data_IF_422797749479
#
_entry.id   IF_422797749479
#
_cell.length_a   1.000
_cell.length_b   1.000
_cell.length_c   1.000
_cell.angle_alpha   90.00
_cell.angle_beta   90.00
_cell.angle_gamma   90.00
#
_symmetry.space_group_name_H-M   'P 1'
#
loop_
_entity.id
_entity.type
_entity.pdbx_description
1 polymer ?
#
# COMPACT_ATOMS: atom_id res chain seq x y z
N UNK A 1 52.91 -47.84 18.25
CA UNK A 1 52.66 -46.74 18.88
C UNK A 1 51.04 -45.82 18.36
N UNK A 2 50.36 -45.39 18.32
CA UNK A 2 49.21 -44.72 18.01
C UNK A 2 49.25 -43.54 18.38
N UNK A 3 49.55 -42.46 17.19
CA UNK A 3 49.98 -40.80 17.45
C UNK A 3 48.93 -40.26 18.55
N UNK A 4 49.11 -39.43 19.50
CA UNK A 4 48.37 -38.70 20.27
C UNK A 4 47.18 -37.89 19.18
N UNK A 5 46.48 -37.74 19.46
CA UNK A 5 45.25 -36.42 19.04
C UNK A 5 45.56 -35.49 19.61
N UNK A 6 45.95 -33.73 18.77
CA UNK A 6 46.56 -32.80 19.52
C UNK A 6 45.13 -32.36 20.20
N UNK A 7 45.37 -31.94 21.35
CA UNK A 7 43.83 -31.36 22.54
C UNK A 7 43.46 -30.01 21.63
N UNK A 8 42.47 -30.36 21.18
CA UNK A 8 41.29 -28.48 20.86
C UNK A 8 41.77 -27.44 21.54
N UNK A 9 42.38 -26.69 21.25
CA UNK A 9 43.01 -25.42 22.17
C UNK A 9 42.01 -24.46 22.29
N UNK A 10 42.22 -24.28 23.45
CA UNK A 10 40.91 -23.29 23.85
C UNK A 10 40.59 -22.31 23.30
N UNK A 11 39.59 -20.97 23.48
CA UNK A 11 39.30 -19.76 23.07
C UNK A 11 40.03 -19.14 22.72
N UNK A 12 40.57 -19.07 21.59
CA UNK A 12 41.59 -17.80 21.08
C UNK A 12 40.53 -16.43 20.78
N UNK A 13 41.49 -15.71 21.78
CA UNK A 13 41.02 -14.50 21.35
C UNK A 13 40.24 -13.93 19.76
N UNK A 14 39.35 -13.29 19.28
CA UNK A 14 39.31 -13.63 18.23
C UNK A 14 40.53 -12.27 17.16
N UNK A 15 41.39 -13.10 16.52
CA UNK A 15 42.24 -12.02 16.29
C UNK A 15 42.07 -11.12 15.05
N UNK A 16 42.65 -9.77 14.88
CA UNK A 16 42.45 -9.19 13.83
C UNK A 16 42.76 -9.64 12.63
N UNK A 17 41.02 -9.53 11.87
CA UNK A 17 40.92 -10.36 10.70
C UNK A 17 41.18 -9.31 9.58
N UNK A 18 42.62 -9.75 8.56
CA UNK A 18 42.79 -9.33 6.97
C UNK A 18 41.50 -8.47 6.43
N UNK A 19 41.33 -7.48 6.28
CA UNK A 19 40.50 -6.82 5.34
C UNK A 19 40.40 -7.76 4.19
N UNK A 20 40.94 -8.18 3.07
CA UNK A 20 41.07 -9.18 1.89
C UNK A 20 41.12 -10.80 2.31
N UNK A 21 41.07 -11.20 3.68
CA UNK A 21 40.78 -13.06 3.88
C UNK A 21 39.51 -13.40 3.33
N UNK A 22 39.54 -14.46 3.18
CA UNK A 22 38.52 -15.33 2.93
C UNK A 22 37.17 -15.37 4.40
N UNK A 23 38.19 -15.20 6.12
CA UNK A 23 36.84 -14.79 6.72
C UNK A 23 36.43 -13.65 7.06
N UNK A 24 36.91 -12.48 6.08
CA UNK A 24 36.38 -10.99 6.53
C UNK A 24 35.55 -11.51 5.05
N UNK A 25 35.62 -12.05 4.24
CA UNK A 25 34.63 -12.22 3.07
C UNK A 25 33.65 -12.78 3.13
N UNK A 26 33.62 -13.78 4.00
CA UNK A 26 32.05 -14.40 4.94
C UNK A 26 31.63 -13.45 5.64
N UNK A 27 32.13 -12.79 6.73
CA UNK A 27 31.29 -11.95 7.58
C UNK A 27 30.62 -10.67 6.92
N UNK A 28 31.69 -10.46 5.91
CA UNK A 28 30.84 -9.25 4.79
C UNK A 28 29.47 -9.90 4.12
N UNK A 29 29.38 -11.42 3.77
CA UNK A 29 28.22 -12.12 2.73
C UNK A 29 27.24 -12.05 3.84
N UNK A 30 27.56 -12.22 5.37
CA UNK A 30 26.79 -12.45 6.42
C UNK A 30 25.60 -11.43 6.70
N UNK A 31 26.76 -9.89 6.64
CA UNK A 31 25.92 -8.85 6.72
C UNK A 31 25.54 -8.58 5.94
N UNK A 32 25.21 -8.77 4.77
CA UNK A 32 24.59 -7.91 3.38
C UNK A 32 23.39 -9.08 3.46
N UNK A 33 23.17 -10.37 3.47
CA UNK A 33 22.14 -11.26 3.99
C UNK A 33 21.21 -10.45 4.73
N UNK A 34 21.59 -10.30 6.26
CA UNK A 34 21.37 -9.68 7.02
C UNK A 34 20.64 -8.36 7.20
N UNK A 35 21.45 -7.53 6.66
CA UNK A 35 20.83 -6.22 5.91
C UNK A 35 19.82 -6.25 4.63
N UNK A 36 19.75 -7.15 3.96
CA UNK A 36 18.60 -7.14 2.71
C UNK A 36 17.46 -7.77 3.54
N UNK A 37 17.29 -8.87 4.64
CA UNK A 37 16.39 -9.29 5.19
C UNK A 37 15.82 -8.39 6.05
N UNK A 38 16.98 -7.61 6.62
CA UNK A 38 16.22 -5.94 7.83
C UNK A 38 15.49 -5.28 6.76
N UNK A 39 16.03 -5.08 5.48
CA UNK A 39 15.44 -4.19 4.68
C UNK A 39 14.35 -4.61 3.93
N UNK A 40 14.09 -5.84 3.77
CA UNK A 40 13.11 -6.37 3.37
C UNK A 40 11.88 -6.38 3.78
N UNK A 41 11.91 -6.51 5.19
CA UNK A 41 10.68 -6.25 6.55
C UNK A 41 10.37 -4.91 6.51
N UNK A 42 11.46 -3.78 6.67
CA UNK A 42 11.08 -2.64 7.04
C UNK A 42 10.41 -2.24 5.87
N UNK A 43 10.74 -2.57 4.42
CA UNK A 43 9.94 -1.63 3.06
C UNK A 43 8.60 -2.27 3.41
N UNK A 44 8.13 -3.32 3.48
CA UNK A 44 6.60 -4.54 3.54
C UNK A 44 6.57 -3.60 4.80
N UNK A 45 6.62 -2.89 5.77
CA UNK A 45 6.15 -2.17 7.11
C UNK A 45 6.01 -1.10 6.53
N UNK A 46 6.43 -0.41 5.79
CA UNK A 46 6.21 1.39 5.30
C UNK A 46 5.05 0.62 4.08
N UNK A 47 5.07 0.11 3.69
CA UNK A 47 3.84 -0.24 2.61
C UNK A 47 2.50 -0.60 3.37
N UNK A 48 2.31 -1.49 4.55
CA UNK A 48 1.31 -1.36 5.35
C UNK A 48 0.99 -0.16 6.40
N UNK A 49 2.57 0.53 6.91
CA UNK A 49 1.91 1.51 7.13
C UNK A 49 1.15 2.74 6.21
N UNK A 50 1.90 3.10 5.09
CA UNK A 50 0.97 3.78 4.07
C UNK A 50 -0.06 3.81 3.93
N UNK A 51 -1.04 2.45 3.71
CA UNK A 51 -2.12 1.99 3.99
C UNK A 51 -2.80 2.20 4.73
N UNK A 52 -2.31 1.51 5.88
CA UNK A 52 -3.22 2.23 7.20
C UNK A 52 -3.78 3.33 7.45
N UNK A 53 -2.24 4.70 7.43
CA UNK A 53 -3.07 5.58 7.13
C UNK A 53 -4.04 6.03 6.08
N UNK A 54 -3.98 5.97 4.79
CA UNK A 54 -4.53 6.30 3.74
C UNK A 54 -6.21 5.72 4.51
N UNK A 55 -6.51 4.20 5.06
CA UNK A 55 -7.47 3.82 5.10
C UNK A 55 -8.33 4.42 6.76
N UNK A 56 -7.47 5.05 7.81
CA UNK A 56 -7.79 5.79 8.89
C UNK A 56 -8.08 7.14 7.85
N UNK A 57 -7.59 7.69 7.19
CA UNK A 57 -8.60 9.07 6.67
C UNK A 57 -9.56 8.71 6.16
N UNK A 58 -9.66 7.70 5.64
CA UNK A 58 -11.31 7.15 5.24
C UNK A 58 -12.35 7.18 6.40
N UNK A 59 -11.68 6.42 7.12
CA UNK A 59 -12.71 6.16 8.42
C UNK A 59 -13.08 7.10 8.98
N UNK A 60 -12.06 7.91 9.21
CA UNK A 60 -12.27 9.31 10.22
C UNK A 60 -13.81 10.27 9.48
N UNK A 61 -13.58 9.95 7.60
CA UNK A 61 -14.42 10.88 7.13
C UNK A 61 -15.38 10.34 6.91
N UNK A 62 -16.12 9.16 7.13
CA UNK A 62 -17.11 8.14 7.12
C UNK A 62 -18.41 8.95 7.89
N UNK A 63 -19.77 8.83 7.81
CA UNK A 63 -20.95 9.72 8.87
C UNK A 63 -21.14 8.61 9.51
N UNK A 64 -20.86 8.83 10.44
CA UNK A 64 -21.70 7.85 11.34
C UNK A 64 -23.21 7.16 11.47
N UNK A 65 -23.53 7.57 10.67
CA UNK A 65 -25.18 7.39 10.83
C UNK A 65 -25.47 7.05 9.72
N UNK A 66 -24.38 6.63 8.62
CA UNK A 66 -25.14 5.87 6.87
C UNK A 66 -24.90 4.03 7.24
N UNK A 67 -25.61 3.86 6.76
CA UNK A 67 -25.29 2.08 6.45
C UNK A 67 -24.89 1.39 5.49
N UNK A 68 -25.23 2.10 4.41
CA UNK A 68 -24.16 1.86 3.14
C UNK A 68 -23.98 3.28 2.19
N UNK A 69 -22.84 3.15 1.68
CA UNK A 69 -22.72 4.41 -0.03
C UNK A 69 -23.24 3.79 -0.94
N UNK A 70 -23.16 4.65 -1.54
CA UNK A 70 -23.75 4.96 -3.24
C UNK A 70 -22.36 4.78 -3.84
N UNK A 71 -22.16 4.50 -5.24
CA UNK A 71 -21.26 5.03 -5.98
C UNK A 71 -20.35 6.27 -6.50
N UNK A 72 -21.42 6.74 -5.78
CA UNK A 72 -21.62 8.67 -6.05
C UNK A 72 -21.08 9.20 -5.05
N UNK A 73 -21.31 8.63 -3.76
CA UNK A 73 -20.63 9.33 -2.68
C UNK A 73 -19.45 8.40 -2.05
N UNK A 74 -18.92 7.74 -2.40
CA UNK A 74 -17.88 6.97 -2.47
C UNK A 74 -16.73 7.51 -3.63
N UNK A 75 -17.01 8.31 -4.65
CA UNK A 75 -16.14 8.93 -5.72
C UNK A 75 -16.31 10.42 -4.65
N UNK A 76 -17.53 11.14 -4.30
CA UNK A 76 -16.76 12.52 -3.61
C UNK A 76 -15.94 12.15 -2.48
N UNK A 77 -16.24 11.22 -1.77
CA UNK A 77 -15.27 10.54 -0.56
C UNK A 77 -13.65 10.37 -1.20
N UNK A 78 -13.96 10.01 -2.64
CA UNK A 78 -12.32 9.69 -2.91
C UNK A 78 -11.82 11.01 -3.40
N UNK A 79 -12.60 12.45 -3.91
CA UNK A 79 -12.66 13.63 -3.99
C UNK A 79 -11.90 14.34 -3.02
N UNK A 80 -12.59 14.31 -2.25
CA UNK A 80 -11.94 14.74 -0.90
C UNK A 80 -10.83 14.03 -0.12
N UNK A 81 -10.29 12.82 -0.66
CA UNK A 81 -9.13 12.68 0.05
C UNK A 81 -8.26 12.71 -1.25
N UNK A 82 -7.96 13.28 -2.33
CA UNK A 82 -6.98 13.95 -3.01
C UNK A 82 -6.99 15.45 -2.61
N UNK A 83 -8.11 16.24 -1.78
CA UNK A 83 -8.06 17.33 -1.38
C UNK A 83 -7.14 17.37 -0.13
N UNK A 84 -6.95 16.19 0.40
CA UNK A 84 -6.44 16.55 2.10
C UNK A 84 -5.42 17.43 2.22
N UNK A 85 -4.64 17.91 0.93
CA UNK A 85 -3.09 18.55 1.28
C UNK A 85 -3.19 19.97 0.62
N UNK A 86 -4.97 20.47 0.29
CA UNK A 86 -4.99 21.60 -0.04
C UNK A 86 -4.65 23.12 0.92
N UNK A 87 -4.81 22.74 1.93
CA UNK A 87 -5.12 23.43 3.25
C UNK A 87 -2.97 23.68 2.92
N UNK A 88 -2.17 22.61 3.15
CA UNK A 88 -0.61 22.49 3.33
C UNK A 88 -0.34 23.07 2.05
N UNK A 89 -0.90 22.89 0.70
CA UNK A 89 -0.13 23.75 -0.50
C UNK A 89 -0.69 25.49 -0.31
N UNK A 90 -1.66 25.45 0.08
CA UNK A 90 -2.01 26.79 0.48
C UNK A 90 -1.15 28.06 1.43
N UNK A 91 -0.74 27.36 2.32
CA UNK A 91 0.10 28.07 2.84
C UNK A 91 1.46 27.94 2.93
N UNK A 92 1.77 26.69 2.19
CA UNK A 92 3.05 27.01 1.12
C UNK A 92 3.41 27.85 0.36
N UNK A 93 1.90 28.13 -0.40
CA UNK A 93 2.38 29.29 -1.54
C UNK A 93 1.92 31.05 -0.36
N UNK A 94 1.31 30.75 0.70
CA UNK A 94 1.02 31.76 1.02
C UNK A 94 2.57 32.49 1.31
N UNK A 95 2.82 31.19 2.22
CA UNK A 95 4.65 31.65 3.08
C UNK A 95 5.82 32.06 1.80
N UNK A 96 5.59 31.37 0.75
CA UNK A 96 6.26 32.02 -0.45
C UNK A 96 5.65 33.30 -1.47
N UNK A 97 4.32 33.73 -1.08
CA UNK A 97 3.93 34.96 -1.39
C UNK A 97 4.47 36.43 -0.69
N UNK A 98 5.04 36.06 0.33
CA UNK A 98 5.52 36.97 1.02
C UNK A 98 6.86 37.53 0.91
N UNK A 99 6.79 38.83 0.03
CA UNK A 99 8.11 39.17 -0.79
C UNK A 99 9.17 39.63 0.36
N UNK A 100 10.32 39.13 0.38
CA UNK A 100 11.06 39.18 1.08
C UNK A 100 12.32 38.69 0.20
N UNK A 101 13.50 38.77 0.91
CA UNK A 101 14.85 38.39 0.36
C UNK A 101 15.33 36.79 0.96
N UNK A 102 14.18 36.27 1.02
CA UNK A 102 14.42 34.72 1.27
C UNK A 102 14.21 33.80 0.09
N UNK A 103 14.91 32.67 0.02
CA UNK A 103 15.08 31.77 -1.11
C UNK A 103 13.20 31.23 -1.34
N UNK A 104 13.22 30.31 -1.78
CA UNK A 104 11.73 29.37 -1.98
C UNK A 104 12.05 28.53 -0.93
N UNK A 105 11.05 28.55 -0.30
CA UNK A 105 10.86 27.29 0.85
C UNK A 105 9.76 26.23 1.02
N UNK A 106 10.21 25.29 1.10
CA UNK A 106 9.33 23.90 1.43
C UNK A 106 9.32 23.41 0.11
N UNK A 107 10.00 23.94 -1.51
CA UNK A 107 9.96 23.15 -2.52
C UNK A 107 9.31 21.90 -2.85
N UNK A 108 11.01 21.57 -2.01
CA UNK A 108 10.40 19.77 -1.96
C UNK A 108 9.15 19.19 -1.75
N UNK A 109 8.49 19.20 -0.70
CA UNK A 109 7.62 18.93 -0.15
C UNK A 109 6.36 19.57 -0.67
N UNK A 110 6.46 20.59 -1.42
CA UNK A 110 5.00 20.64 -2.52
C UNK A 110 5.45 20.07 -3.53
N UNK A 111 6.32 19.99 -4.40
CA UNK A 111 6.44 18.99 -5.59
C UNK A 111 5.99 17.31 -5.14
N UNK A 112 6.45 16.72 -4.20
CA UNK A 112 6.05 15.51 -3.38
C UNK A 112 4.38 15.05 -3.24
N UNK A 113 3.87 16.54 -2.48
CA UNK A 113 2.18 16.69 -2.53
C UNK A 113 2.03 16.98 -4.07
N UNK A 114 1.85 17.49 -4.99
CA UNK A 114 1.52 17.59 -6.42
C UNK A 114 2.10 16.47 -6.75
N UNK A 115 3.24 15.72 -6.95
CA UNK A 115 3.44 14.61 -7.74
C UNK A 115 2.21 13.27 -6.96
N UNK A 116 2.13 13.34 -5.99
CA UNK A 116 1.53 12.44 -5.04
C UNK A 116 -0.37 12.59 -5.56
N UNK A 117 -0.34 13.75 -5.61
CA UNK A 117 -1.82 14.04 -6.30
C UNK A 117 -2.22 13.60 -7.34
N UNK A 118 -1.09 14.40 -8.28
CA UNK A 118 -1.31 13.53 -9.79
C UNK A 118 -1.38 12.27 -10.11
N UNK A 119 -0.45 11.52 -9.17
CA UNK A 119 -0.74 9.86 -9.68
C UNK A 119 -1.97 9.47 -9.14
N UNK A 120 -2.48 9.92 -7.87
CA UNK A 120 -3.68 9.43 -7.58
C UNK A 120 -4.96 9.93 -8.35
N UNK A 121 -4.66 11.12 -9.10
CA UNK A 121 -5.74 11.33 -9.95
C UNK A 121 -5.94 10.30 -10.75
N UNK A 122 -4.47 10.50 -11.81
CA UNK A 122 -4.35 9.27 -12.83
C UNK A 122 -4.81 8.06 -12.45
N UNK A 123 -4.64 7.55 -11.38
CA UNK A 123 -4.81 6.13 -11.10
C UNK A 123 -6.97 6.32 -10.92
N UNK A 124 -7.42 7.29 -10.67
CA UNK A 124 -8.46 7.39 -10.59
C UNK A 124 -9.52 7.76 -11.65
N UNK A 125 -8.91 8.05 -13.14
CA UNK A 125 -9.46 8.41 -13.88
C UNK A 125 -9.32 7.10 -14.95
N UNK A 126 -8.32 6.65 -14.67
CA UNK A 126 -7.92 5.52 -16.03
C UNK A 126 -8.50 3.54 -14.95
N UNK A 127 -7.45 3.62 -14.14
CA UNK A 127 -8.03 2.19 -13.38
C UNK A 127 -8.46 2.12 -12.09
N UNK A 128 -8.84 2.86 -11.71
CA UNK A 128 -9.61 3.11 -10.11
C UNK A 128 -8.45 3.15 -9.54
N UNK A 129 -8.80 4.10 -7.95
CA UNK A 129 -8.39 3.91 -7.08
C UNK A 129 -8.98 2.82 -6.15
N UNK A 130 -7.95 2.07 -5.11
CA UNK A 130 -8.20 1.00 -4.23
C UNK A 130 -8.53 1.37 -2.87
N UNK A 131 -10.23 1.99 -2.50
CA UNK A 131 -10.64 2.28 -1.54
C UNK A 131 -11.03 1.07 -0.36
N UNK A 132 -11.63 1.19 0.86
CA UNK A 132 -12.32 0.18 1.79
C UNK A 132 -14.02 -0.10 1.17
N UNK A 133 -14.40 -1.43 0.98
CA UNK A 133 -15.70 -1.51 0.41
C UNK A 133 -16.76 -0.97 1.44
N UNK A 134 -17.37 0.30 0.91
CA UNK A 134 -18.16 1.09 2.08
C UNK A 134 -19.65 0.64 1.41
N UNK A 135 -19.87 0.14 0.25
CA UNK A 135 -20.46 -0.13 -0.27
C UNK A 135 -21.43 -1.55 -0.08
N UNK A 136 -20.80 -2.30 1.04
CA UNK A 136 -21.04 -3.44 1.46
C UNK A 136 -21.28 -3.03 2.73
N UNK A 137 -22.53 -2.86 3.45
CA UNK A 137 -22.71 -2.88 4.84
C UNK A 137 -21.92 -4.06 6.13
N UNK A 138 -21.88 -5.16 5.43
CA UNK A 138 -21.07 -6.08 6.02
C UNK A 138 -19.28 -5.32 6.25
N UNK A 139 -18.90 -5.03 5.54
CA UNK A 139 -17.62 -4.33 5.09
C UNK A 139 -17.40 -3.54 5.67
N UNK A 140 -18.73 -2.65 5.32
CA UNK A 140 -18.69 -1.07 6.23
C UNK A 140 -18.22 -1.40 7.54
N UNK A 141 -19.40 -1.90 8.16
CA UNK A 141 -19.57 -1.88 9.45
C UNK A 141 -18.16 -2.30 10.82
N UNK A 142 -17.33 -3.68 9.73
CA UNK A 142 -15.62 -4.32 9.78
C UNK A 142 -14.98 -2.95 9.71
N UNK A 143 -15.08 -2.19 9.04
CA UNK A 143 -14.37 -1.04 8.78
C UNK A 143 -14.45 0.04 9.61
N UNK A 144 -15.55 0.26 10.12
CA UNK A 144 -15.71 1.51 11.06
C UNK A 144 -15.32 0.94 12.67
N UNK A 145 -15.67 -0.72 12.90
CA UNK A 145 -14.80 -1.06 14.14
C UNK A 145 -13.85 -1.23 14.01
N UNK A 146 -12.93 -1.11 13.00
CA UNK A 146 -11.09 -1.28 13.13
C UNK A 146 -10.59 -0.34 13.63
N UNK A 147 -9.44 -0.76 14.45
CA UNK A 147 -9.02 -0.13 15.87
C UNK A 147 -7.40 0.28 14.61
N UNK A 148 -7.22 0.58 13.80
CA UNK A 148 -6.32 0.98 12.79
C UNK A 148 -4.87 -0.55 12.91
N UNK A 149 -5.17 -1.06 14.10
CA UNK A 149 -4.99 -2.18 13.80
C UNK A 149 -3.75 -3.30 12.24
N UNK A 150 -2.50 -2.88 11.95
CA UNK A 150 -1.83 -3.18 10.96
C UNK A 150 -2.21 -4.74 10.64
N UNK A 151 -2.46 -5.55 11.22
CA UNK A 151 -2.52 -6.78 10.89
C UNK A 151 -3.48 -7.54 10.73
N UNK A 152 -4.93 -6.51 10.85
CA UNK A 152 -6.54 -7.01 10.46
C UNK A 152 -6.55 -6.39 9.22
N UNK A 153 -5.66 -4.96 8.59
CA UNK A 153 -5.77 -4.66 6.88
C UNK A 153 -6.22 -5.67 5.73
N UNK A 154 -4.98 -7.03 6.13
CA UNK A 154 -5.65 -8.47 5.01
C UNK A 154 -7.50 -8.45 5.09
N UNK A 155 -7.75 -8.70 6.56
CA UNK A 155 -9.14 -8.75 6.26
C UNK A 155 -10.15 -7.73 5.76
N UNK A 156 -9.78 -6.72 5.92
CA UNK A 156 -10.05 -5.06 5.31
C UNK A 156 -10.89 -5.41 3.56
N UNK A 157 -11.83 -5.84 3.32
CA UNK A 157 -12.40 -5.70 1.72
C UNK A 157 -12.04 -4.60 1.03
N UNK A 158 -10.63 -4.62 0.04
CA UNK A 158 -10.54 -3.66 -0.52
C UNK A 158 -11.51 -3.32 -2.19
N UNK A 159 -11.86 -2.83 -2.67
CA UNK A 159 -11.97 -2.57 -4.24
C UNK A 159 -11.84 -1.49 -5.00
N UNK A 160 -11.55 -1.44 -6.41
CA UNK A 160 -11.59 -0.07 -7.26
C UNK A 160 -12.63 1.07 -7.20
N UNK A 161 -12.61 1.63 -7.56
CA UNK A 161 -13.27 2.51 -7.83
C UNK A 161 -12.81 3.82 -8.97
N UNK A 162 -13.15 4.02 -10.26
CA UNK A 162 -12.75 4.72 -10.99
C UNK A 162 -13.72 6.08 -11.04
N UNK A 163 -13.56 6.64 -12.00
CA UNK A 163 -14.26 8.37 -11.95
C UNK A 163 -15.34 7.61 -12.89
N UNK A 164 -15.57 7.03 -13.56
CA UNK A 164 -16.48 6.21 -14.65
C UNK A 164 -17.58 5.86 -13.52
N UNK A 165 -16.85 4.48 -12.79
CA UNK A 165 -17.83 4.17 -11.69
C UNK A 165 -18.62 5.11 -10.74
N UNK A 166 -18.03 6.21 -10.23
CA UNK A 166 -19.10 7.20 -9.70
C UNK A 166 -19.72 7.98 -10.43
N UNK A 167 -19.87 8.02 -11.98
CA UNK A 167 -20.62 8.79 -12.78
C UNK A 167 -21.65 8.12 -13.07
N UNK A 168 -21.91 6.73 -13.54
CA UNK A 168 -22.70 5.60 -13.89
C UNK A 168 -23.26 5.16 -12.62
N UNK A 169 -24.58 5.55 -12.57
CA UNK A 169 -25.58 5.30 -11.42
C UNK A 169 -26.49 4.02 -12.02
N UNK A 170 -25.56 3.50 -13.06
CA UNK A 170 -26.87 2.35 -13.67
C UNK A 170 -25.88 1.15 -13.12
N UNK A 171 -26.76 0.23 -12.63
CA UNK A 171 -26.31 -1.30 -12.56
C UNK A 171 -25.93 -1.98 -14.24
N UNK A 172 -24.85 -1.80 -14.08
CA UNK A 172 -24.48 -2.72 -15.70
C UNK A 172 -24.55 -4.06 -14.94
N UNK A 173 -24.85 -4.51 -15.16
CA UNK A 173 -25.11 -6.51 -15.00
C UNK A 173 -23.64 -6.75 -15.67
N UNK A 174 -22.91 -7.45 -14.66
CA UNK A 174 -21.89 -8.23 -15.83
C UNK A 174 -22.50 -9.81 -15.93
N UNK A 175 -23.48 -10.34 -16.75
CA UNK A 175 -23.80 -11.63 -16.87
C UNK A 175 -22.79 -11.65 -18.13
N UNK A 176 -21.74 -12.22 -17.70
CA UNK A 176 -20.79 -13.09 -18.59
C UNK A 176 -20.42 -14.06 -18.28
N UNK A 177 -20.82 -15.31 -18.06
CA UNK A 177 -20.47 -16.46 -17.85
C UNK A 177 -21.17 -17.53 -17.21
N UNK A 178 -22.23 -18.30 -18.32
CA UNK A 178 -22.43 -19.35 -17.64
C UNK A 178 -23.41 -19.91 -19.00
N UNK A 179 -22.90 -20.65 -19.37
CA UNK A 179 -23.55 -22.06 -19.88
C UNK A 179 -23.59 -21.24 -21.44
N UNK A 180 -23.55 -22.46 -22.59
CA UNK A 180 -23.62 -23.66 -23.04
C UNK A 180 -22.23 -23.94 -23.22
N UNK A 181 -21.94 -25.40 -23.29
CA UNK A 181 -21.80 -26.85 -23.94
C UNK A 181 -21.50 -28.56 -23.24
N UNK A 182 -23.34 -28.62 -23.00
CA UNK A 182 -23.45 -29.79 -22.77
C UNK A 182 -24.67 -30.15 -23.78
N UNK A 183 -23.94 -30.98 -25.05
CA UNK A 183 -25.13 -32.29 -25.31
C UNK A 183 -23.54 -33.27 -26.23
N UNK A 184 -23.62 -34.46 -25.50
CA UNK A 184 -22.75 -35.25 -26.39
C UNK A 184 -24.26 -36.46 -26.58
N UNK A 185 -24.39 -37.04 -27.24
CA UNK A 185 -24.75 -38.06 -27.96
C UNK A 185 -26.52 -38.28 -28.37
N UNK A 186 -26.82 -38.26 -29.38
CA UNK A 186 -27.81 -39.31 -30.34
C UNK A 186 -27.31 -39.98 -31.66
N UNK A 187 -27.38 -41.37 -31.32
CA UNK A 187 -26.90 -42.26 -32.30
C UNK A 187 -26.89 -42.17 -34.23
N UNK A 188 -26.03 -42.51 -34.58
CA UNK A 188 -25.48 -44.01 -35.77
C UNK A 188 -26.40 -43.80 -36.66
N UNK A 189 -25.90 -43.41 -37.57
CA UNK A 189 -26.75 -44.59 -39.00
C UNK A 189 -27.53 -44.84 -39.67
N UNK A 190 -27.82 -44.82 -40.76
CA UNK A 190 -27.04 -45.50 -42.36
C UNK A 190 -26.46 -44.96 -43.24
#
# INVERSE_FOLDING_TARGET
QPKLRKAQGGKQEKKVIHPYSRKAAQLAREVHKQEKKENGGVTINIKFILVGEKLQWFQSHLDPSKIEYTKKEAGELIENYMCRFNAELEQIELQNSIKGRQGRQHGSRETVIKQTIERERQLYEGYGIEIPDIMNRKHLKFFREWDGDLRKLPNIKMKKLSARDAACSHPEVTDAEAKEDLNEEEEVDP
#
